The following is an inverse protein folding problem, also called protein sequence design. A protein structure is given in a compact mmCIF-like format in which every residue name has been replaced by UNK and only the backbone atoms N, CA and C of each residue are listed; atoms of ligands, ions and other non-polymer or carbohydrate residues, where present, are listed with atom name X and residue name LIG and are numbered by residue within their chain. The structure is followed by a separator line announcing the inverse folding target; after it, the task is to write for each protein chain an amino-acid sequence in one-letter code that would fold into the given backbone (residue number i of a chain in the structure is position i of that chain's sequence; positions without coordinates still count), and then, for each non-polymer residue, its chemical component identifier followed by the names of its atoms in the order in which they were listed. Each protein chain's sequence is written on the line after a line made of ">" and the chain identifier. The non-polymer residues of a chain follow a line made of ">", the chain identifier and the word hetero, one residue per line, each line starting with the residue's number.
data_IF_270781774649
#
_entry.id   IF_270781774649
#
_cell.length_a   1.000
_cell.length_b   1.000
_cell.length_c   1.000
_cell.angle_alpha   90.00
_cell.angle_beta   90.00
_cell.angle_gamma   90.00
#
_symmetry.space_group_name_H-M   'P 1'
#
loop_
_entity.id
_entity.type
_entity.pdbx_description
1 polymer ?
#
# COMPACT_ATOMS: atom_id res chain seq x y z
N UNK A 1 -2.95 8.34 1.43
CA UNK A 1 -3.05 8.37 -0.05
C UNK A 1 -2.93 6.62 -0.38
N UNK A 2 -4.35 6.15 -0.62
CA UNK A 2 -4.66 4.91 -0.26
C UNK A 2 -4.56 4.16 -1.87
N UNK A 3 -3.95 3.28 -2.27
CA UNK A 3 -3.95 2.90 -3.62
C UNK A 3 -3.90 1.53 -3.27
N UNK A 4 -5.56 0.67 -3.79
CA UNK A 4 -5.34 -0.44 -4.30
C UNK A 4 -4.61 -0.90 -5.24
N UNK A 5 -3.98 -2.21 -5.43
CA UNK A 5 -2.87 -2.93 -6.52
C UNK A 5 -3.95 -4.12 -6.70
N UNK A 6 -4.19 -4.17 -8.14
CA UNK A 6 -4.69 -5.78 -8.47
C UNK A 6 -3.09 -6.17 -9.33
N UNK A 7 -2.50 -7.50 -8.92
CA UNK A 7 -2.14 -7.47 -10.10
C UNK A 7 -2.69 -9.50 -10.34
N UNK A 8 -2.74 -9.28 -11.60
CA UNK A 8 -3.77 -11.08 -12.04
C UNK A 8 -5.04 -11.16 -10.99
N UNK A 9 -4.98 -12.12 -9.44
CA UNK A 9 -5.92 -12.81 -9.07
C UNK A 9 -5.83 -12.26 -7.69
N UNK A 10 -4.57 -11.31 -7.09
CA UNK A 10 -4.11 -10.85 -5.92
C UNK A 10 -4.44 -9.49 -6.05
N UNK A 11 -4.84 -8.77 -4.74
CA UNK A 11 -4.83 -7.53 -4.30
C UNK A 11 -4.29 -7.37 -2.77
N UNK A 12 -3.45 -6.31 -2.95
CA UNK A 12 -2.49 -5.91 -2.31
C UNK A 12 -2.82 -4.02 -1.99
N UNK A 13 -2.21 -3.67 -1.53
CA UNK A 13 -2.87 -2.05 -0.36
C UNK A 13 -1.56 -1.20 -0.50
N UNK A 14 -1.21 0.08 -1.02
CA UNK A 14 -0.14 0.86 -1.57
C UNK A 14 -0.52 1.97 -0.16
N UNK A 15 -0.34 2.16 0.46
CA UNK A 15 -0.46 3.77 1.34
C UNK A 15 0.84 4.31 1.33
N UNK A 16 0.26 5.68 1.38
CA UNK A 16 1.32 6.76 1.31
C UNK A 16 1.08 7.61 2.39
N UNK A 17 1.84 8.19 3.28
CA UNK A 17 1.88 8.77 4.63
C UNK A 17 2.35 10.23 4.34
N UNK A 18 1.66 11.35 3.83
CA UNK A 18 2.48 12.08 3.05
C UNK A 18 2.98 13.43 4.57
N UNK A 19 2.47 13.14 5.44
CA UNK A 19 3.42 13.64 7.08
C UNK A 19 4.62 13.25 6.90
N UNK A 20 5.09 11.61 6.77
CA UNK A 20 6.10 11.22 7.08
C UNK A 20 6.89 10.68 5.33
N UNK A 21 6.17 11.16 4.80
CA UNK A 21 7.14 11.19 3.41
C UNK A 21 7.29 9.65 3.05
N UNK A 22 6.59 8.80 3.29
CA UNK A 22 6.41 7.30 3.55
C UNK A 22 5.56 6.36 3.07
N UNK A 23 6.24 5.45 2.09
CA UNK A 23 5.16 3.91 1.89
C UNK A 23 5.06 3.17 3.22
N UNK A 24 3.79 2.54 2.51
CA UNK A 24 3.38 0.95 3.56
C UNK A 24 2.83 0.05 2.57
N UNK A 25 3.59 -0.90 2.26
CA UNK A 25 3.00 -1.76 1.67
C UNK A 25 2.25 -2.90 2.50
N UNK A 26 0.71 -3.12 1.73
CA UNK A 26 -0.14 -4.24 2.90
C UNK A 26 -0.11 -5.49 1.77
N UNK A 27 0.28 -6.57 2.73
CA UNK A 27 -0.01 -8.08 1.64
C UNK A 27 -0.97 -9.20 2.87
N UNK A 28 -2.14 -8.99 2.44
CA UNK A 28 -2.97 -10.43 3.32
C UNK A 28 -2.37 -11.56 3.05
N UNK A 29 -1.86 -12.10 1.94
CA UNK A 29 -1.28 -13.24 1.76
C UNK A 29 -0.24 -13.65 2.82
N UNK A 30 -0.19 -15.06 3.30
CA UNK A 30 0.65 -15.35 4.78
C UNK A 30 2.70 -15.42 4.34
N UNK A 31 2.61 -15.83 2.89
CA UNK A 31 3.64 -16.59 2.87
C UNK A 31 4.97 -15.29 2.71
N UNK A 32 5.88 -15.62 3.67
CA UNK A 32 7.19 -15.04 4.14
C UNK A 32 7.77 -15.21 2.77
N UNK A 33 8.28 -15.82 1.93
CA UNK A 33 8.85 -15.76 0.75
C UNK A 33 8.51 -14.47 0.05
N UNK A 34 7.48 -14.34 -0.24
CA UNK A 34 6.19 -13.45 -0.90
C UNK A 34 6.81 -12.26 -0.63
N UNK A 35 6.81 -11.78 1.22
CA UNK A 35 7.41 -10.73 1.93
C UNK A 35 8.43 -10.49 1.53
N UNK A 36 9.81 -11.41 1.21
CA UNK A 36 10.96 -11.04 1.35
C UNK A 36 11.46 -10.73 0.13
N UNK A 37 10.55 -10.99 -1.13
CA UNK A 37 11.01 -10.14 -2.33
C UNK A 37 10.02 -9.43 -3.10
N UNK A 38 8.97 -9.19 -2.19
CA UNK A 38 8.14 -7.68 -2.09
C UNK A 38 9.10 -6.23 -2.00
N UNK A 39 9.98 -6.27 -1.26
CA UNK A 39 11.03 -4.61 -1.86
C UNK A 39 11.90 -4.72 -2.68
N UNK A 40 12.32 -5.59 -2.79
CA UNK A 40 12.95 -6.23 -4.93
C UNK A 40 11.58 -6.38 -5.83
N UNK A 41 10.99 -6.69 -5.86
CA UNK A 41 10.08 -6.68 -6.47
C UNK A 41 9.56 -5.01 -6.88
N UNK A 42 8.81 -4.24 -5.75
CA UNK A 42 8.28 -3.50 -5.75
C UNK A 42 9.67 -2.15 -6.04
N UNK A 43 11.14 -2.34 -5.91
CA UNK A 43 11.79 -1.40 -6.09
C UNK A 43 12.42 -1.32 -7.67
N UNK A 44 12.41 -2.87 -8.11
CA UNK A 44 12.56 -2.84 -9.87
C UNK A 44 11.26 -2.26 -10.36
N UNK A 45 9.97 -2.63 -9.92
CA UNK A 45 9.00 -2.73 -10.74
C UNK A 45 7.81 -1.84 -10.21
N UNK A 46 8.30 -0.71 -9.51
CA UNK A 46 7.72 0.49 -8.73
C UNK A 46 7.09 1.74 -10.04
N UNK A 47 7.64 1.30 -11.08
CA UNK A 47 6.23 2.19 -12.41
C UNK A 47 5.41 1.65 -12.83
N UNK A 48 5.20 0.25 -12.09
CA UNK A 48 4.15 -0.45 -12.39
C UNK A 48 3.13 -0.45 -11.62
N UNK A 49 3.59 -0.38 -10.34
CA UNK A 49 2.70 -0.26 -9.08
C UNK A 49 1.95 1.05 -8.84
N UNK A 50 2.79 2.29 -9.21
CA UNK A 50 2.22 3.72 -9.24
C UNK A 50 1.93 3.99 -10.20
N UNK A 51 0.44 4.54 -10.57
CA UNK A 51 0.17 4.58 -11.78
C UNK A 51 0.63 6.19 -12.34
N UNK A 52 1.17 6.18 -13.74
CA UNK A 52 1.96 7.35 -14.32
C UNK A 52 1.17 8.65 -13.84
N UNK A 53 -0.53 8.70 -13.79
CA UNK A 53 -0.85 9.89 -13.78
C UNK A 53 -0.54 9.91 -12.33
N UNK A 54 -0.37 9.34 -11.43
CA UNK A 54 0.32 9.57 -10.10
C UNK A 54 1.50 10.43 -10.07
N UNK A 55 2.51 9.63 -10.56
CA UNK A 55 3.90 9.66 -11.35
C UNK A 55 3.66 11.54 -11.90
N UNK A 56 2.69 12.00 -12.76
CA UNK A 56 2.52 13.14 -12.88
C UNK A 56 2.72 14.26 -11.81
N UNK A 57 1.14 13.71 -11.07
CA UNK A 57 0.84 14.42 -10.21
C UNK A 57 1.83 14.65 -8.91
N UNK A 58 2.52 13.63 -8.66
CA UNK A 58 3.44 13.83 -7.38
C UNK A 58 5.53 14.11 -8.14
N UNK A 59 5.50 14.17 -9.53
CA UNK A 59 6.61 15.16 -9.56
C UNK A 59 7.09 16.10 -9.54
N UNK A 60 6.05 17.02 -9.22
CA UNK A 60 5.71 18.53 -8.96
C UNK A 60 6.84 18.48 -8.10
N UNK A 61 8.29 18.42 -7.70
CA UNK A 61 9.25 18.49 -7.64
C UNK A 61 9.16 19.66 -5.62
N UNK A 62 8.33 20.32 -6.16
CA UNK A 62 7.87 21.68 -5.18
C UNK A 62 7.02 21.55 -3.88
N UNK A 63 6.07 20.39 -4.11
CA UNK A 63 4.97 20.61 -3.50
C UNK A 63 5.41 19.21 -2.08
N UNK A 64 6.46 18.63 -2.21
CA UNK A 64 6.68 17.41 -1.11
C UNK A 64 8.25 17.38 -1.56
N UNK A 65 8.87 18.02 -1.61
CA UNK A 65 10.20 18.49 -0.98
C UNK A 65 10.99 17.31 -1.71
N UNK A 66 11.05 16.72 -2.65
CA UNK A 66 11.33 15.91 -3.74
C UNK A 66 10.19 14.71 -4.52
N UNK A 67 10.97 13.87 -5.09
CA UNK A 67 10.69 12.81 -5.98
C UNK A 67 10.45 11.71 -4.91
N UNK A 68 8.78 11.57 -4.73
CA UNK A 68 8.17 10.81 -3.81
C UNK A 68 8.29 9.22 -4.42
N UNK A 69 9.17 9.04 -5.46
CA UNK A 69 9.62 7.54 -5.59
C UNK A 69 10.83 7.28 -4.79
N UNK A 70 11.65 8.25 -3.93
CA UNK A 70 12.47 8.05 -3.44
C UNK A 70 12.41 7.96 -1.63
N UNK A 71 10.99 8.00 -1.78
CA UNK A 71 10.53 8.12 0.12
C UNK A 71 10.64 6.39 0.58
N UNK A 72 11.29 6.05 1.28
CA UNK A 72 10.96 4.70 2.37
C UNK A 72 10.05 4.47 1.99
N UNK A 73 9.96 3.00 1.76
CA UNK A 73 9.29 1.72 1.45
C UNK A 73 9.33 0.64 2.42
N UNK A 74 8.19 0.60 3.28
CA UNK A 74 8.18 -0.59 4.45
C UNK A 74 6.89 -1.56 4.15
N UNK A 75 7.29 -2.57 4.45
CA UNK A 75 5.75 -3.51 4.51
C UNK A 75 5.39 -3.72 5.93
N UNK A 76 4.19 -3.52 5.80
CA UNK A 76 3.39 -3.82 7.12
C UNK A 76 3.20 -4.83 7.97
N UNK A 77 3.99 -5.25 8.83
CA UNK A 77 4.02 -6.20 9.43
C UNK A 77 2.91 -6.26 10.96
N UNK A 78 2.70 -7.38 11.26
CA UNK A 78 1.47 -7.91 12.38
C UNK A 78 0.16 -7.80 12.05
N UNK A 79 -0.05 -7.70 10.28
CA UNK A 79 -1.36 -7.62 10.10
C UNK A 79 -2.20 -8.85 10.23
N UNK A 80 -3.68 -8.91 10.24
CA UNK A 80 -4.51 -9.92 9.93
C UNK A 80 -3.79 -10.77 8.49
N UNK A 81 -4.40 -12.06 8.24
CA UNK A 81 -3.44 -12.45 6.87
C UNK A 81 -4.63 -13.40 6.71
N UNK A 82 -5.26 -13.51 5.58
CA UNK A 82 -5.72 -14.42 4.70
C UNK A 82 -5.95 -15.59 4.70
N UNK A 83 -6.50 -16.92 4.90
CA UNK A 83 -6.43 -18.29 4.94
C UNK A 83 -6.71 -19.14 3.98
N UNK A 84 -7.58 -18.21 2.63
CA UNK A 84 -7.92 -18.73 1.58
C UNK A 84 -7.42 -17.89 0.31
N UNK A 85 -8.16 -18.32 -0.86
CA UNK A 85 -6.91 -17.76 -1.89
C UNK A 85 -7.99 -16.62 -3.28
N UNK A 86 -8.81 -16.30 -1.90
CA UNK A 86 -9.74 -15.62 -2.75
C UNK A 86 -10.23 -13.94 -1.69
N UNK A 87 -10.18 -13.84 -0.51
CA UNK A 87 -10.54 -12.71 0.44
C UNK A 87 -9.36 -11.31 0.52
N UNK A 88 -8.47 -11.72 -0.57
CA UNK A 88 -8.04 -10.62 -0.38
C UNK A 88 -7.86 -9.42 -0.85
N UNK A 89 -9.32 -9.03 -2.05
CA UNK A 89 -10.18 -7.64 -1.79
C UNK A 89 -10.88 -7.15 -0.75
N UNK A 90 -11.34 -8.12 0.00
CA UNK A 90 -11.66 -7.69 1.23
C UNK A 90 -10.73 -7.39 1.98
N UNK A 91 -9.60 -7.95 2.53
CA UNK A 91 -8.53 -7.60 3.17
C UNK A 91 -7.73 -6.43 3.11
N UNK A 92 -8.07 -5.95 1.74
CA UNK A 92 -7.58 -4.52 1.07
C UNK A 92 -8.65 -3.32 1.80
N UNK A 93 -9.79 -4.01 1.35
CA UNK A 93 -10.91 -2.70 2.17
C UNK A 93 -10.47 -2.54 3.24
N UNK A 94 -10.29 -3.69 4.26
CA UNK A 94 -10.07 -4.07 6.03
C UNK A 94 -8.94 -2.73 6.38
N UNK A 95 -7.95 -3.31 5.58
CA UNK A 95 -6.83 -2.21 5.51
C UNK A 95 -6.91 -0.62 5.16
N UNK A 96 -7.36 -0.67 4.45
CA UNK A 96 -7.83 1.16 3.96
C UNK A 96 -8.71 1.71 5.07
N UNK A 97 -9.69 1.04 5.52
CA UNK A 97 -10.34 1.29 6.44
C UNK A 97 -9.74 1.53 7.99
N UNK A 98 -9.00 0.80 8.69
CA UNK A 98 -7.90 0.79 9.75
C UNK A 98 -7.00 1.78 9.37
N UNK A 99 -6.63 1.97 8.40
CA UNK A 99 -5.76 3.32 7.66
C UNK A 99 -6.69 4.63 7.64
N UNK A 100 -7.96 4.95 7.71
CA UNK A 100 -8.32 5.81 7.50
C UNK A 100 -9.06 6.28 9.18
N UNK A 101 -9.81 5.37 9.44
CA UNK A 101 -10.46 6.05 10.29
C UNK A 101 -9.79 5.65 11.70
N UNK A 102 -9.54 7.08 12.17
CA UNK A 102 -9.92 7.02 14.07
C UNK A 102 -9.64 5.51 14.71
N UNK A 103 -9.50 5.35 15.46
CA UNK A 103 -9.50 3.59 16.08
C UNK A 103 -10.90 3.88 16.90
N UNK A 104 -11.59 5.49 17.44
CA UNK A 104 -12.82 5.55 17.91
C UNK A 104 -14.04 6.15 16.66
N UNK A 105 -13.84 5.25 15.78
CA UNK A 105 -14.97 5.80 14.85
C UNK A 105 -16.24 5.56 15.60
N UNK A 106 -17.10 5.95 16.38
CA UNK A 106 -17.90 5.89 16.21
C UNK A 106 -19.08 5.74 14.91
N UNK A 107 -19.78 4.49 14.59
CA UNK A 107 -20.43 4.26 13.64
C UNK A 107 -22.12 4.27 14.55
N UNK A 108 -22.67 4.99 14.80
CA UNK A 108 -23.92 5.22 15.44
C UNK A 108 -24.99 5.26 14.32
N UNK A 109 -25.74 4.41 14.56
CA UNK A 109 -26.78 4.12 13.35
C UNK A 109 -28.13 5.75 13.77
#
# INVERSE_FOLDING_TARGET
>A
MLMPVADKSHWTLLVTYLKSLAWIFFDSFPNLTHRAILPDVVGTEWYLTVPRCLTYVLSEEDYFGGDIRNWPLSIATRIPTQTNGFDCGIFVCKYMEATILPRDVKWEE
#
